data_IF_975893634737
#
_entry.id   IF_975893634737
#
_cell.length_a   1.000
_cell.length_b   1.000
_cell.length_c   1.000
_cell.angle_alpha   90.00
_cell.angle_beta   90.00
_cell.angle_gamma   90.00
#
_symmetry.space_group_name_H-M   'P 1'
#
loop_
_entity.id
_entity.type
_entity.pdbx_description
1 polymer ?
#
# COMPACT_ATOMS: atom_id res chain seq x y z
N UNK A 1 46.62 10.50 -32.68
CA UNK A 1 45.23 9.23 -32.84
C UNK A 1 45.50 9.13 -31.42
N UNK A 2 46.39 8.54 -30.67
CA UNK A 2 45.91 8.05 -29.29
C UNK A 2 44.58 8.60 -28.45
N UNK A 3 44.68 10.54 -28.41
CA UNK A 3 43.98 10.85 -27.87
C UNK A 3 42.45 10.69 -27.82
N UNK A 4 42.21 10.66 -29.35
CA UNK A 4 41.05 10.13 -29.96
C UNK A 4 40.60 9.01 -29.26
N UNK A 5 41.73 8.16 -29.35
CA UNK A 5 41.05 6.97 -28.97
C UNK A 5 40.37 6.57 -27.36
N UNK A 6 41.91 6.97 -26.85
CA UNK A 6 41.55 7.72 -25.01
C UNK A 6 39.88 8.25 -24.76
N UNK A 7 39.35 9.32 -25.74
CA UNK A 7 38.33 9.99 -25.43
C UNK A 7 37.04 9.11 -25.61
N UNK A 8 37.21 8.56 -26.68
CA UNK A 8 36.38 7.34 -26.95
C UNK A 8 35.82 6.49 -26.05
N UNK A 9 37.17 5.68 -25.53
CA UNK A 9 37.16 4.92 -24.84
C UNK A 9 36.50 5.71 -23.02
N UNK A 10 36.98 6.55 -23.19
CA UNK A 10 36.11 7.59 -21.08
C UNK A 10 35.08 7.72 -21.61
N UNK A 11 34.13 7.81 -22.73
CA UNK A 11 32.78 8.17 -23.09
C UNK A 11 32.05 7.06 -23.16
N UNK A 12 32.84 5.93 -23.70
CA UNK A 12 31.69 4.00 -23.50
C UNK A 12 32.07 3.72 -22.30
N UNK A 13 32.88 4.06 -21.40
CA UNK A 13 32.84 3.47 -20.01
C UNK A 13 32.40 4.00 -19.19
N UNK A 14 32.03 5.36 -19.28
CA UNK A 14 31.19 6.44 -19.00
C UNK A 14 29.75 6.00 -19.13
N UNK A 15 29.36 6.16 -19.50
CA UNK A 15 27.71 5.32 -20.39
C UNK A 15 27.36 4.36 -20.48
N UNK A 16 28.70 3.42 -19.53
CA UNK A 16 28.32 2.21 -19.56
C UNK A 16 27.90 2.05 -17.98
N UNK A 17 28.59 2.42 -17.33
CA UNK A 17 28.76 2.81 -15.76
C UNK A 17 27.33 3.00 -15.39
N UNK A 18 27.03 4.49 -15.94
CA UNK A 18 25.70 4.95 -15.48
C UNK A 18 24.67 3.99 -16.43
N UNK A 19 24.70 3.46 -17.22
CA UNK A 19 23.54 2.32 -17.62
C UNK A 19 23.50 1.02 -16.56
N UNK A 20 24.60 0.66 -16.30
CA UNK A 20 24.81 -0.34 -15.24
C UNK A 20 24.17 0.59 -13.94
N UNK A 21 24.47 1.31 -13.09
CA UNK A 21 24.15 2.43 -11.92
C UNK A 21 22.21 2.53 -11.99
N UNK A 22 22.30 3.05 -13.50
CA UNK A 22 20.58 3.50 -13.64
C UNK A 22 19.99 1.93 -13.64
N UNK A 23 20.11 1.31 -14.76
CA UNK A 23 19.61 -0.22 -14.37
C UNK A 23 19.17 -0.78 -13.30
N UNK A 24 20.50 -0.92 -12.19
CA UNK A 24 20.33 -1.68 -11.18
C UNK A 24 19.45 -0.51 -9.88
N UNK A 25 19.34 1.19 -10.07
CA UNK A 25 18.32 1.47 -9.74
C UNK A 25 16.75 1.71 -10.26
N UNK A 26 16.74 1.21 -11.40
CA UNK A 26 15.19 0.82 -12.22
C UNK A 26 14.76 -0.27 -12.43
N UNK A 27 15.89 -1.75 -11.47
CA UNK A 27 15.13 -2.78 -11.30
C UNK A 27 14.93 -3.16 -12.97
N UNK A 28 15.85 -2.83 -13.68
CA UNK A 28 15.61 -3.23 -14.95
C UNK A 28 16.22 -4.70 -15.20
N UNK A 29 16.99 -5.50 -14.67
CA UNK A 29 17.32 -6.75 -14.49
C UNK A 29 16.36 -7.35 -13.73
N UNK A 30 15.76 -7.14 -12.73
CA UNK A 30 14.88 -7.87 -11.90
C UNK A 30 14.76 -6.79 -10.37
N UNK A 31 13.46 -7.45 -10.60
CA UNK A 31 13.47 -6.89 -9.13
C UNK A 31 14.40 -7.34 -7.90
N UNK A 32 14.73 -6.27 -7.00
CA UNK A 32 16.18 -6.40 -5.90
C UNK A 32 15.54 -7.41 -4.90
N UNK A 33 16.69 -8.10 -4.31
CA UNK A 33 16.41 -9.33 -3.58
C UNK A 33 15.34 -8.50 -2.22
N UNK A 34 16.18 -7.25 -1.46
CA UNK A 34 15.50 -6.79 -0.75
C UNK A 34 13.96 -5.92 -0.62
N UNK A 35 13.43 -6.06 -1.50
CA UNK A 35 12.03 -5.99 -2.10
C UNK A 35 11.68 -6.90 -2.24
N UNK A 36 11.52 -8.27 -2.82
CA UNK A 36 11.63 -9.89 -2.48
C UNK A 36 11.21 -10.35 -1.55
N UNK A 37 12.21 -10.40 -0.41
CA UNK A 37 12.68 -10.49 1.31
C UNK A 37 11.21 -9.79 1.63
N UNK A 38 11.23 -8.38 1.54
CA UNK A 38 10.20 -7.61 2.23
C UNK A 38 8.86 -7.92 1.66
N UNK A 39 8.66 -8.52 0.75
CA UNK A 39 7.58 -8.73 -0.01
C UNK A 39 6.98 -10.11 0.93
N UNK A 40 8.18 -10.84 1.01
CA UNK A 40 7.93 -12.48 1.47
C UNK A 40 7.43 -11.93 2.93
N UNK A 41 7.78 -11.30 3.87
CA UNK A 41 7.12 -11.13 5.16
C UNK A 41 5.96 -10.98 5.25
N UNK A 42 5.00 -10.39 4.18
CA UNK A 42 3.86 -10.38 3.64
C UNK A 42 3.04 -11.71 4.10
N UNK A 43 3.42 -12.55 3.79
CA UNK A 43 3.04 -14.33 4.39
C UNK A 43 3.02 -14.55 6.06
N UNK A 44 3.76 -13.77 6.58
CA UNK A 44 3.64 -14.01 8.19
C UNK A 44 2.13 -12.66 9.08
N UNK A 45 1.64 -12.51 8.47
CA UNK A 45 0.92 -11.41 8.89
C UNK A 45 -0.35 -12.28 9.57
N UNK A 46 -0.72 -12.40 10.25
CA UNK A 46 -1.75 -12.86 11.10
C UNK A 46 -3.51 -13.23 10.13
N UNK A 47 -3.26 -14.15 10.00
CA UNK A 47 -5.15 -14.33 9.16
C UNK A 47 -5.86 -14.04 10.17
N UNK A 48 -6.00 -14.68 11.05
CA UNK A 48 -6.98 -14.73 12.84
C UNK A 48 -6.77 -13.01 13.39
N UNK A 49 -7.81 -12.85 13.81
CA UNK A 49 -8.07 -11.63 14.58
C UNK A 49 -9.11 -11.80 15.41
N UNK A 50 -9.03 -11.74 16.66
CA UNK A 50 -9.84 -12.07 17.45
C UNK A 50 -11.52 -11.77 17.50
N UNK A 51 -12.63 -12.75 17.16
CA UNK A 51 -13.72 -12.26 17.27
C UNK A 51 -14.11 -12.20 15.51
N UNK A 52 -12.87 -12.06 14.44
CA UNK A 52 -13.06 -11.78 13.17
C UNK A 52 -12.67 -13.20 12.16
N UNK A 53 -13.70 -13.58 11.61
CA UNK A 53 -13.21 -14.61 10.31
C UNK A 53 -12.80 -13.94 9.15
N UNK A 54 -11.70 -14.73 8.60
CA UNK A 54 -11.23 -14.09 7.15
C UNK A 54 -11.56 -14.89 5.89
N UNK A 55 -11.45 -14.32 5.10
CA UNK A 55 -11.21 -15.52 3.80
C UNK A 55 -10.16 -14.49 2.83
N UNK A 56 -9.32 -15.39 1.82
CA UNK A 56 -8.14 -14.92 1.01
C UNK A 56 -9.01 -14.02 0.14
N UNK A 57 -8.50 -12.99 -0.41
CA UNK A 57 -8.68 -12.31 -1.21
C UNK A 57 -7.48 -12.47 -2.62
N UNK A 58 -7.82 -12.33 -3.82
CA UNK A 58 -7.01 -12.71 -5.01
C UNK A 58 -6.99 -11.38 -5.81
N UNK A 59 -5.60 -10.87 -5.94
CA UNK A 59 -5.19 -9.95 -6.40
C UNK A 59 -4.43 -10.11 -7.83
N UNK A 60 -5.15 -9.67 -8.88
CA UNK A 60 -4.86 -10.74 -10.15
C UNK A 60 -3.40 -10.27 -10.68
N UNK A 61 -2.97 -10.94 -11.64
CA UNK A 61 -1.08 -10.46 -11.78
C UNK A 61 -1.09 -9.10 -12.51
N UNK A 62 -1.42 -8.68 -13.29
CA UNK A 62 -2.18 -7.50 -14.01
C UNK A 62 -2.26 -6.07 -12.76
N UNK A 63 -3.13 -6.44 -11.96
CA UNK A 63 -3.09 -5.65 -10.93
C UNK A 63 -2.15 -5.44 -10.05
N UNK A 64 -1.38 -6.55 -9.67
CA UNK A 64 0.06 -5.94 -8.60
C UNK A 64 1.16 -5.40 -9.61
N UNK A 65 1.01 -5.92 -10.97
CA UNK A 65 2.03 -5.31 -11.74
C UNK A 65 2.02 -3.73 -12.17
N UNK A 66 0.39 -3.27 -12.59
CA UNK A 66 0.17 -2.07 -12.47
C UNK A 66 0.45 -1.04 -11.23
N UNK A 67 0.03 -1.80 -10.01
CA UNK A 67 0.32 -1.17 -8.80
C UNK A 67 1.75 -0.73 -8.36
N UNK A 68 2.91 -1.75 -9.50
CA UNK A 68 4.14 -1.85 -8.95
C UNK A 68 4.52 -2.36 -7.78
N UNK A 69 3.86 -3.51 -7.64
CA UNK A 69 3.86 -4.45 -6.40
C UNK A 69 4.45 -5.83 -6.25
N UNK A 70 5.54 -6.41 -5.84
CA UNK A 70 6.50 -7.57 -5.75
C UNK A 70 5.66 -8.81 -5.39
N UNK A 71 4.43 -8.33 -4.07
CA UNK A 71 3.83 -9.06 -3.34
C UNK A 71 2.92 -8.54 -2.59
N UNK A 72 2.10 -9.37 -2.14
CA UNK A 72 0.94 -8.84 -1.40
C UNK A 72 -0.11 -9.56 -0.33
N UNK A 73 -0.41 -9.15 0.48
CA UNK A 73 -1.56 -9.62 1.74
C UNK A 73 -2.63 -8.94 1.36
N UNK A 74 -3.72 -9.85 1.29
CA UNK A 74 -5.37 -9.22 0.71
C UNK A 74 -6.20 -10.61 1.26
N UNK A 75 -6.65 -9.64 2.34
CA UNK A 75 -8.05 -10.55 3.24
C UNK A 75 -9.29 -9.45 3.34
N UNK A 76 -10.49 -10.84 3.03
CA UNK A 76 -11.79 -9.91 3.85
C UNK A 76 -12.32 -10.50 5.09
N UNK A 77 -12.54 -9.73 6.33
CA UNK A 77 -12.58 -10.34 7.72
C UNK A 77 -13.94 -9.93 7.45
N UNK A 78 -14.99 -10.84 8.84
CA UNK A 78 -16.01 -10.66 8.51
C UNK A 78 -16.36 -11.05 10.56
N UNK A 79 -16.86 -10.09 11.15
CA UNK A 79 -16.75 -10.58 11.99
C UNK A 79 -18.72 -11.15 12.27
N UNK A 80 -19.48 -11.79 13.63
CA UNK A 80 -20.74 -12.19 13.85
C UNK A 80 -21.76 -11.38 13.70
N UNK A 81 -21.73 -10.04 13.70
CA UNK A 81 -22.61 -9.02 13.68
C UNK A 81 -23.42 -8.79 12.38
N UNK A 82 -22.01 -9.26 11.76
CA UNK A 82 -22.16 -9.10 9.84
C UNK A 82 -21.46 -7.61 9.31
N UNK A 83 -20.80 -6.87 9.82
CA UNK A 83 -19.47 -6.38 9.55
C UNK A 83 -18.12 -7.02 8.77
N UNK A 84 -18.02 -6.00 8.02
CA UNK A 84 -16.91 -6.66 7.42
C UNK A 84 -15.82 -5.52 6.75
N UNK A 85 -14.60 -5.56 7.22
CA UNK A 85 -13.11 -5.43 6.72
C UNK A 85 -12.19 -5.95 6.04
N UNK A 86 -11.66 -5.51 4.75
CA UNK A 86 -11.30 -5.89 3.43
C UNK A 86 -9.91 -5.20 4.15
N UNK A 87 -8.74 -6.05 4.39
CA UNK A 87 -7.48 -5.63 4.04
C UNK A 87 -6.49 -6.35 2.76
N UNK A 88 -6.13 -5.08 2.30
CA UNK A 88 -5.06 -5.07 1.69
C UNK A 88 -3.60 -4.42 1.70
N UNK A 89 -2.41 -5.62 1.78
CA UNK A 89 -1.45 -4.91 2.06
C UNK A 89 -0.13 -5.18 0.75
N UNK A 90 0.32 -4.43 0.29
CA UNK A 90 0.75 -4.59 -1.35
C UNK A 90 2.22 -3.94 -0.60
N UNK A 91 3.57 -4.83 -1.51
CA UNK A 91 5.27 -4.65 -0.80
C UNK A 91 5.67 -4.08 -2.62
N UNK A 92 6.37 -3.02 -2.64
CA UNK A 92 7.21 -3.07 -3.61
C UNK A 92 8.37 -2.01 -3.74
N UNK A 93 9.02 -1.46 -4.61
CA UNK A 93 9.85 -0.38 -5.03
C UNK A 93 8.95 0.72 -4.38
N UNK A 94 9.27 1.83 -3.97
CA UNK A 94 9.07 2.79 -2.99
C UNK A 94 8.35 3.50 -4.06
N UNK A 95 8.95 4.10 -5.35
CA UNK A 95 8.85 4.85 -6.65
C UNK A 95 7.44 4.62 -6.89
N UNK A 96 7.61 3.63 -7.58
CA UNK A 96 6.66 2.93 -8.35
C UNK A 96 5.01 2.65 -7.40
N UNK A 97 5.43 1.79 -6.15
CA UNK A 97 4.06 2.11 -5.22
C UNK A 97 3.61 2.58 -4.48
N UNK A 98 4.54 4.07 -4.81
CA UNK A 98 3.57 5.58 -4.01
C UNK A 98 2.91 5.68 -4.69
N UNK A 99 2.64 5.51 -6.08
CA UNK A 99 1.92 5.94 -7.31
C UNK A 99 0.63 5.41 -6.61
N UNK A 100 -0.36 6.21 -7.82
CA UNK A 100 -1.55 5.52 -7.95
C UNK A 100 -2.78 5.82 -6.55
N UNK A 101 -2.95 6.76 -5.85
CA UNK A 101 -4.05 6.64 -5.29
C UNK A 101 -5.10 5.68 -5.22
N UNK A 102 -6.40 5.12 -4.26
CA UNK A 102 -7.35 4.95 -4.93
C UNK A 102 -8.21 5.48 -5.23
N UNK A 103 -8.19 7.17 -5.68
CA UNK A 103 -8.74 8.40 -6.09
C UNK A 103 -8.67 7.61 -7.68
N UNK A 104 -7.21 7.35 -7.46
CA UNK A 104 -7.06 7.36 -9.35
C UNK A 104 -7.25 5.92 -9.48
N UNK A 105 -7.00 4.93 -9.07
CA UNK A 105 -7.69 3.69 -9.38
C UNK A 105 -8.71 3.22 -9.43
N UNK A 106 -9.58 3.05 -8.31
CA UNK A 106 -11.21 3.45 -8.30
C UNK A 106 -11.90 3.91 -8.77
N UNK A 107 -11.69 5.34 -9.83
CA UNK A 107 -12.29 6.05 -10.55
C UNK A 107 -12.25 5.39 -12.15
N UNK A 108 -10.78 5.06 -12.14
CA UNK A 108 -10.38 4.29 -13.45
C UNK A 108 -11.62 3.36 -13.92
N UNK A 109 -11.82 2.47 -12.74
CA UNK A 109 -12.53 1.19 -12.71
C UNK A 109 -14.49 1.46 -12.35
N UNK A 110 -14.69 3.00 -12.23
CA UNK A 110 -15.88 2.96 -12.59
C UNK A 110 -16.12 3.84 -11.29
N UNK A 111 -15.71 3.57 -10.42
CA UNK A 111 -16.26 4.14 -9.29
C UNK A 111 -16.32 6.03 -9.23
N UNK A 112 -17.55 6.02 -8.32
CA UNK A 112 -17.99 7.98 -7.61
C UNK A 112 -17.18 8.22 -6.89
N UNK A 113 -16.81 8.99 -6.74
CA UNK A 113 -16.03 9.33 -5.18
C UNK A 113 -16.83 10.17 -4.65
N UNK A 114 -18.00 10.03 -3.48
CA UNK A 114 -18.67 10.39 -2.76
C UNK A 114 -18.15 11.58 -1.88
N UNK A 115 -16.86 11.50 -0.89
CA UNK A 115 -16.81 12.34 -0.51
C UNK A 115 -15.16 13.28 -0.32
N UNK A 116 -14.94 14.21 0.02
CA UNK A 116 -13.39 14.85 0.23
C UNK A 116 -12.38 14.12 0.70
N UNK A 117 -11.30 13.96 0.10
CA UNK A 117 -10.00 13.38 1.49
C UNK A 117 -9.79 13.79 2.32
N UNK A 118 -10.41 12.84 3.55
CA UNK A 118 -10.03 13.63 5.18
C UNK A 118 -8.80 12.47 5.48
N UNK A 119 -8.44 12.69 7.07
CA UNK A 119 -7.22 12.12 7.32
C UNK A 119 -7.94 11.47 8.52
N UNK A 120 -7.93 10.28 8.33
CA UNK A 120 -7.93 9.49 9.65
C UNK A 120 -7.07 8.84 10.41
N UNK A 121 -7.24 8.99 11.82
CA UNK A 121 -6.02 8.42 12.62
C UNK A 121 -6.53 7.30 13.24
N UNK A 122 -5.67 6.46 13.55
CA UNK A 122 -5.86 4.87 14.20
C UNK A 122 -4.85 5.07 15.37
N UNK A 123 -5.33 4.55 16.45
CA UNK A 123 -3.89 4.32 17.47
C UNK A 123 -3.75 2.88 17.81
N UNK A 124 -2.35 2.61 17.63
CA UNK A 124 -2.24 1.27 17.65
C UNK A 124 -0.63 1.08 18.93
N UNK A 125 -0.55 0.32 19.62
CA UNK A 125 0.51 -0.30 20.27
C UNK A 125 1.46 1.34 20.65
N UNK A 126 0.31 2.16 20.75
CA UNK A 126 0.95 3.43 21.56
C UNK A 126 1.72 4.40 20.42
N UNK A 127 1.44 4.13 19.02
CA UNK A 127 1.90 4.96 17.82
C UNK A 127 0.33 5.18 17.41
N UNK A 128 0.60 6.78 16.71
CA UNK A 128 -0.78 7.50 15.85
C UNK A 128 -0.58 7.13 14.58
N UNK A 129 -1.03 5.88 13.62
CA UNK A 129 -1.17 6.59 12.31
C UNK A 129 -2.26 6.82 11.52
N UNK A 130 -2.08 7.48 10.63
CA UNK A 130 -2.63 8.37 9.52
C UNK A 130 -2.70 7.72 8.41
N UNK A 131 -4.26 7.81 7.90
CA UNK A 131 -4.87 7.03 6.82
C UNK A 131 -5.50 8.37 5.81
N UNK A 132 -5.21 8.55 4.32
CA UNK A 132 -6.45 9.48 3.74
C UNK A 132 -7.76 8.35 3.69
N UNK A 133 -9.00 9.12 4.00
CA UNK A 133 -9.92 8.52 4.02
C UNK A 133 -10.98 9.06 2.56
N UNK A 134 -11.59 8.37 2.14
CA UNK A 134 -12.68 8.37 1.18
C UNK A 134 -13.69 7.44 1.00
N UNK A 135 -14.86 7.99 1.04
CA UNK A 135 -15.92 6.96 0.89
C UNK A 135 -16.22 7.36 -1.01
N UNK A 136 -16.54 6.01 -1.69
CA UNK A 136 -16.67 6.02 -2.99
C UNK A 136 -17.79 4.33 -2.93
N UNK A 137 -18.50 5.03 -4.18
CA UNK A 137 -19.71 4.52 -4.20
C UNK A 137 -19.31 3.51 -5.94
N UNK A 138 -19.55 2.30 -6.41
CA UNK A 138 -19.16 1.35 -6.89
C UNK A 138 -20.36 1.64 -8.51
N UNK A 139 -19.49 1.10 -9.60
CA UNK A 139 -20.78 1.49 -10.78
C UNK A 139 -22.27 0.86 -10.62
N UNK A 140 -22.26 0.03 -10.07
CA UNK A 140 -23.57 -1.37 -9.78
C UNK A 140 -24.41 -0.42 -8.42
N UNK A 141 -26.09 -0.19 -9.23
CA UNK A 141 -27.10 0.78 -9.33
C UNK A 141 -27.19 0.47 -7.41
N UNK A 142 -26.72 -0.77 -7.35
CA UNK A 142 -27.46 -1.43 -5.75
C UNK A 142 -26.59 -1.71 -5.16
N UNK A 143 -25.19 -1.60 -5.14
CA UNK A 143 -23.69 -1.76 -4.25
C UNK A 143 -24.31 -0.31 -3.36
N UNK A 144 -23.65 -0.54 -2.15
CA UNK A 144 -23.40 0.23 -0.79
C UNK A 144 -22.29 0.88 -0.90
N UNK A 145 -22.29 2.73 -0.70
CA UNK A 145 -20.83 2.84 -0.64
C UNK A 145 -19.59 2.39 0.12
N UNK A 146 -18.54 2.41 -0.54
CA UNK A 146 -17.66 1.71 0.22
C UNK A 146 -16.24 2.49 0.72
N UNK A 147 -16.43 2.89 1.86
CA UNK A 147 -15.30 3.23 2.77
C UNK A 147 -13.76 2.55 2.26
N UNK A 148 -13.08 3.89 2.16
CA UNK A 148 -11.61 2.96 1.75
C UNK A 148 -10.79 4.19 2.86
N UNK A 149 -9.84 3.63 3.24
CA UNK A 149 -8.52 4.05 4.30
C UNK A 149 -7.09 3.74 3.38
N UNK A 150 -6.20 4.79 3.59
CA UNK A 150 -4.99 3.93 2.73
C UNK A 150 -3.44 4.93 3.16
N UNK A 151 -2.73 4.38 3.24
CA UNK A 151 -1.64 4.69 3.77
C UNK A 151 -0.31 3.90 3.21
N UNK A 152 0.37 4.56 3.45
CA UNK A 152 2.14 3.76 3.31
C UNK A 152 3.09 3.72 4.70
N UNK A 153 4.18 2.40 4.26
CA UNK A 153 4.62 2.45 5.47
C UNK A 153 5.90 1.65 5.05
N UNK A 154 7.08 2.42 5.75
CA UNK A 154 8.71 1.64 5.01
C UNK A 154 8.94 0.34 6.00
N UNK A 155 8.28 0.36 6.85
CA UNK A 155 8.45 -0.70 8.00
C UNK A 155 7.53 -1.38 8.80
N UNK A 156 6.23 -0.97 8.30
CA UNK A 156 5.06 -1.73 9.34
C UNK A 156 4.52 -1.15 10.52
N UNK A 157 5.92 -0.26 11.20
CA UNK A 157 5.21 0.27 12.68
C UNK A 157 4.68 1.83 12.69
N UNK A 158 4.64 2.53 11.59
CA UNK A 158 4.03 3.82 11.95
C UNK A 158 3.40 3.46 10.04
N UNK A 159 2.04 4.06 10.12
CA UNK A 159 1.31 4.38 8.69
C UNK A 159 0.90 6.11 8.75
N UNK A 160 1.78 6.07 7.21
CA UNK A 160 1.37 7.83 7.00
C UNK A 160 0.55 8.06 5.55
N UNK A 161 0.20 9.03 5.38
CA UNK A 161 -0.07 10.15 4.30
C UNK A 161 0.16 11.00 3.87
N UNK A 162 1.59 11.22 3.65
CA UNK A 162 2.17 12.23 2.78
C UNK A 162 1.61 12.76 1.35
N UNK A 163 1.56 14.54 1.61
CA UNK A 163 0.84 14.51 0.59
C UNK A 163 1.71 14.45 -1.03
N UNK A 164 3.38 13.93 -0.87
CA UNK A 164 3.93 13.41 -2.03
C UNK A 164 4.78 12.60 -1.66
N UNK A 165 4.51 11.27 -1.38
CA UNK A 165 4.70 9.57 -1.20
C UNK A 165 6.10 9.46 -1.35
N UNK A 166 6.33 10.29 -3.00
CA UNK A 166 7.23 9.76 -3.62
C UNK A 166 8.30 10.01 -2.95
N UNK A 167 8.20 11.45 -2.95
CA UNK A 167 9.47 12.31 -2.52
C UNK A 167 9.82 12.06 -1.14
N UNK A 168 9.08 12.10 -0.02
CA UNK A 168 8.93 11.71 1.41
C UNK A 168 9.49 9.85 1.63
N UNK A 169 9.08 8.89 0.62
CA UNK A 169 9.85 7.61 0.50
C UNK A 169 10.42 7.48 0.20
N UNK A 170 11.48 8.41 -0.67
CA UNK A 170 12.83 8.35 -1.78
C UNK A 170 14.00 8.05 -0.84
N UNK A 171 14.74 6.92 -1.32
CA UNK A 171 15.54 6.34 -1.17
C UNK A 171 15.49 4.93 0.32
N UNK A 172 14.34 4.61 0.40
CA UNK A 172 13.84 3.60 0.91
C UNK A 172 13.94 2.16 0.34
N UNK A 173 14.50 1.34 0.28
CA UNK A 173 14.70 0.14 -0.83
C UNK A 173 13.26 -0.24 -0.84
N UNK A 174 12.22 -0.68 -0.42
CA UNK A 174 10.97 -0.78 -0.67
C UNK A 174 9.68 -0.01 0.03
N UNK A 175 8.50 -0.15 0.28
CA UNK A 175 7.74 0.43 0.42
C UNK A 175 5.99 -0.53 0.62
N UNK A 176 5.88 -0.54 1.75
CA UNK A 176 4.19 -1.19 2.09
C UNK A 176 3.06 -0.31 1.70
N UNK A 177 2.18 -0.49 1.30
CA UNK A 177 0.85 0.22 0.54
C UNK A 177 -0.10 -0.88 1.00
N UNK A 178 -1.16 0.37 2.18
CA UNK A 178 -2.02 -0.02 2.89
C UNK A 178 -3.54 0.38 2.23
N UNK A 179 -4.48 -0.82 1.97
CA UNK A 179 -6.10 -0.40 1.77
C UNK A 179 -6.59 -1.10 3.18
N UNK A 180 -7.41 -0.01 3.44
CA UNK A 180 -8.82 -0.74 4.38
C UNK A 180 -9.96 -0.45 3.73
N UNK A 181 -11.02 -1.24 3.56
CA UNK A 181 -12.31 -1.26 2.98
C UNK A 181 -13.17 -1.40 3.85
N UNK A 182 -14.53 -0.87 3.89
CA UNK A 182 -15.52 -1.19 4.75
C UNK A 182 -16.67 -0.82 4.04
N UNK A 183 -17.98 -1.21 4.44
CA UNK A 183 -19.49 -0.62 4.02
C UNK A 183 -19.87 0.45 4.73
N UNK A 184 -20.11 1.81 3.83
CA UNK A 184 -21.03 2.63 4.94
C UNK A 184 -22.31 2.67 4.14
N UNK A 185 -23.29 3.49 4.66
CA UNK A 185 -24.23 3.70 4.24
C UNK A 185 -25.03 5.14 4.49
N UNK A 186 -24.22 5.39 4.61
CA UNK A 186 -24.40 7.72 4.48
C UNK A 186 -23.48 8.43 3.93
N UNK A 187 -22.60 8.08 3.20
CA UNK A 187 -21.96 8.67 2.43
C UNK A 187 -22.41 9.44 1.34
N UNK A 188 -22.81 11.05 1.36
CA UNK A 188 -22.79 12.16 0.76
C UNK A 188 -21.93 12.84 -0.34
N UNK A 189 -22.49 13.08 -1.25
CA UNK A 189 -21.77 13.82 -2.32
C UNK A 189 -21.11 15.20 -1.37
N UNK A 190 -19.84 15.32 -1.57
CA UNK A 190 -18.94 16.57 -1.51
C UNK A 190 -18.79 16.53 -0.04
N UNK A 191 -19.46 15.75 1.15
CA UNK A 191 -19.45 16.10 2.71
C UNK A 191 -17.88 15.23 3.41
N UNK A 192 -17.73 15.84 4.48
CA UNK A 192 -16.79 14.59 5.19
C UNK A 192 -17.06 12.90 5.11
N UNK A 193 -16.48 12.35 4.96
CA UNK A 193 -17.06 10.87 5.63
C UNK A 193 -17.76 10.82 6.71
N UNK A 194 -18.88 10.00 6.89
CA UNK A 194 -18.90 10.14 8.17
C UNK A 194 -18.16 9.02 9.26
N UNK A 195 -18.72 9.20 10.85
CA UNK A 195 -18.10 8.72 12.06
C UNK A 195 -17.61 6.80 11.34
N UNK A 196 -16.50 6.29 11.88
CA UNK A 196 -16.30 4.66 11.64
C UNK A 196 -17.04 4.21 12.83
N UNK A 197 -17.49 2.96 12.98
CA UNK A 197 -18.20 2.22 13.52
C UNK A 197 -17.53 1.49 14.45
N UNK A 198 -17.14 1.64 16.02
CA UNK A 198 -16.27 1.45 16.90
C UNK A 198 -15.48 0.06 16.70
N UNK A 199 -16.36 -1.02 16.18
CA UNK A 199 -15.94 -2.32 16.02
C UNK A 199 -15.06 -2.65 14.75
N UNK A 200 -15.66 -1.87 13.86
CA UNK A 200 -14.39 -1.89 12.63
C UNK A 200 -13.02 -1.09 13.37
N UNK A 201 -13.37 0.27 13.51
CA UNK A 201 -12.29 1.05 14.40
C UNK A 201 -11.26 0.07 15.46
N UNK A 202 -11.72 -0.25 16.33
CA UNK A 202 -11.28 -1.41 17.26
C UNK A 202 -10.71 -2.23 16.43
N UNK A 203 -11.11 -3.25 15.29
CA UNK A 203 -10.52 -4.26 14.70
C UNK A 203 -9.21 -3.64 13.65
N UNK A 204 -9.32 -2.47 13.68
CA UNK A 204 -7.61 -1.99 12.49
C UNK A 204 -7.41 -2.04 13.51
N UNK A 205 -7.55 -0.93 14.93
CA UNK A 205 -6.45 -1.14 15.88
C UNK A 205 -5.77 -2.25 16.34
N UNK A 206 -6.62 -3.18 16.28
CA UNK A 206 -5.61 -4.22 16.81
C UNK A 206 -5.28 -4.96 15.65
N UNK A 207 -5.48 -5.20 14.48
CA UNK A 207 -4.63 -5.64 13.45
C UNK A 207 -3.77 -4.79 13.24
N UNK A 208 -3.66 -3.70 13.20
CA UNK A 208 -2.53 -2.55 13.08
C UNK A 208 -1.29 -2.84 13.82
N UNK A 209 -1.89 -3.34 15.65
CA UNK A 209 -0.98 -3.47 16.32
C UNK A 209 -0.05 -4.75 15.85
N UNK A 210 -0.49 -5.64 15.29
CA UNK A 210 0.34 -6.97 15.30
C UNK A 210 1.06 -7.02 13.77
N UNK A 211 0.82 -5.87 12.82
CA UNK A 211 2.07 -5.74 11.49
C UNK A 211 3.20 -5.50 11.71
N UNK A 212 4.00 -4.60 13.09
CA UNK A 212 5.01 -4.79 13.24
C UNK A 212 5.93 -5.96 13.42
N UNK A 213 5.29 -6.88 14.04
CA UNK A 213 6.08 -8.20 14.21
C UNK A 213 5.97 -9.02 13.08
N UNK A 214 5.39 -9.13 12.37
CA UNK A 214 4.74 -9.88 10.99
C UNK A 214 5.95 -9.05 9.76
N UNK A 215 6.42 -7.84 10.07
CA UNK A 215 7.19 -7.09 8.97
C UNK A 215 8.44 -6.90 9.15
N UNK A 216 9.02 -6.67 10.48
CA UNK A 216 10.21 -7.41 11.15
C UNK A 216 11.07 -7.88 10.37
N UNK A 217 12.62 -7.25 9.70
CA UNK A 217 13.68 -7.98 9.50
C UNK A 217 14.21 -9.27 10.82
N UNK A 218 14.12 -10.44 9.90
CA UNK A 218 14.38 -11.84 11.10
C UNK A 218 16.06 -11.77 10.80
N UNK A 219 16.60 -11.25 9.68
CA UNK A 219 17.85 -11.58 9.68
C UNK A 219 18.87 -10.95 9.92
N UNK A 220 19.00 -9.82 10.89
CA UNK A 220 19.15 -8.82 11.42
C UNK A 220 19.33 -9.19 12.69
N UNK A 221 19.50 -9.99 13.58
CA UNK A 221 19.74 -11.22 14.54
C UNK A 221 21.07 -11.83 14.51
#
# INVERSE_FOLDING_TARGET
MTNRIAAVVVAVVAVAAFGIVYGRSADRWGPSIVVLEAADRLSRIPTVVEGWTSTPETISPGQLHGAGAAGYFARNYRDSAGNSVQISILCGRHGPISLHPPTVCFTNSGMKMLTKEETTKFEHAGVTSKFTTVDFLPPAEFSAPIRTFWAWSPDGKQWTNPKQPRMEFSGYPFLYKMYILTATEHAKEGAAPPTILPEVEQFVEDFLARIPDALRDTSAN
#
